data_IF_033679701649
#
_entry.id   IF_033679701649
#
_cell.length_a   1.000
_cell.length_b   1.000
_cell.length_c   1.000
_cell.angle_alpha   90.00
_cell.angle_beta   90.00
_cell.angle_gamma   90.00
#
_symmetry.space_group_name_H-M   'P 1'
#
loop_
_entity.id
_entity.type
_entity.pdbx_description
1 polymer ?
#
# COMPACT_ATOMS: atom_id res chain seq x y z
N UNK A 1 -2.11 -20.57 -28.36
CA UNK A 1 -1.57 -19.49 -27.77
C UNK A 1 -0.55 -20.89 -26.82
N UNK A 2 0.95 -20.16 -27.00
CA UNK A 2 2.26 -20.93 -26.45
C UNK A 2 1.57 -20.26 -25.08
N UNK A 3 1.81 -21.12 -23.78
CA UNK A 3 1.44 -20.43 -22.57
C UNK A 3 2.92 -20.16 -22.47
N UNK A 4 3.02 -18.44 -22.27
CA UNK A 4 4.92 -17.86 -21.49
C UNK A 4 4.65 -18.35 -20.64
N UNK A 5 5.90 -19.17 -20.63
CA UNK A 5 6.41 -19.86 -19.05
C UNK A 5 6.91 -18.73 -18.90
N UNK A 6 7.08 -18.25 -17.57
CA UNK A 6 7.93 -17.24 -16.83
C UNK A 6 9.07 -18.06 -16.34
N UNK A 7 10.07 -17.70 -16.22
CA UNK A 7 11.07 -18.52 -15.64
C UNK A 7 11.47 -17.35 -14.31
N UNK A 8 11.21 -18.17 -13.62
CA UNK A 8 11.27 -17.16 -11.80
C UNK A 8 12.99 -17.74 -11.34
N UNK A 9 13.56 -18.63 -12.14
CA UNK A 9 14.58 -18.94 -11.38
C UNK A 9 15.82 -18.45 -12.09
N UNK A 10 15.96 -17.67 -12.82
CA UNK A 10 16.64 -16.59 -14.03
C UNK A 10 16.85 -15.48 -12.51
N UNK A 11 18.50 -16.09 -12.42
CA UNK A 11 19.01 -14.77 -11.83
C UNK A 11 19.63 -14.05 -12.62
N UNK A 12 18.54 -12.06 -12.00
CA UNK A 12 18.64 -10.83 -12.72
C UNK A 12 19.72 -10.11 -11.88
N UNK A 13 21.23 -9.53 -12.32
CA UNK A 13 21.88 -8.71 -11.45
C UNK A 13 20.97 -7.36 -11.54
N UNK A 14 20.79 -6.93 -10.54
CA UNK A 14 20.05 -5.36 -10.44
C UNK A 14 21.66 -4.77 -9.42
N UNK A 15 22.38 -4.87 -9.17
CA UNK A 15 23.52 -3.67 -9.02
C UNK A 15 23.89 -3.45 -9.74
N UNK A 16 24.17 -1.43 -10.07
CA UNK A 16 24.77 -0.80 -10.30
C UNK A 16 23.59 -0.44 -11.47
N UNK A 17 22.11 -0.40 -11.02
CA UNK A 17 21.03 -0.11 -11.53
C UNK A 17 20.35 0.61 -11.39
N UNK A 18 20.57 1.78 -10.26
CA UNK A 18 20.09 2.59 -9.45
C UNK A 18 19.04 1.52 -8.37
N UNK A 19 18.94 0.57 -8.62
CA UNK A 19 17.88 0.02 -7.55
C UNK A 19 17.96 0.77 -6.19
N UNK A 20 16.98 1.07 -5.56
CA UNK A 20 16.96 1.21 -4.10
C UNK A 20 17.59 0.11 -3.21
N UNK A 21 16.92 -1.27 -3.35
CA UNK A 21 17.00 -2.58 -2.95
C UNK A 21 18.21 -2.70 -2.80
N UNK A 22 19.03 -2.86 -3.92
CA UNK A 22 20.37 -3.62 -4.20
C UNK A 22 21.85 -2.66 -4.18
N UNK A 23 21.59 -1.33 -4.48
CA UNK A 23 22.52 -0.14 -4.39
C UNK A 23 22.77 0.63 -3.23
N UNK A 24 21.60 0.75 -1.98
CA UNK A 24 21.59 1.33 -0.98
C UNK A 24 22.79 0.86 -0.38
N UNK A 25 23.41 -0.18 -0.04
CA UNK A 25 24.06 -0.59 0.94
C UNK A 25 25.74 -0.47 0.02
N UNK A 26 26.52 -0.14 0.90
CA UNK A 26 27.73 -0.28 0.16
C UNK A 26 28.58 -1.63 0.44
N UNK A 27 28.19 -2.28 1.09
CA UNK A 27 28.47 -4.23 1.24
C UNK A 27 27.66 -5.18 -0.12
N UNK A 28 29.02 -5.42 -1.28
CA UNK A 28 28.29 -6.30 -1.87
C UNK A 28 27.81 -7.63 -1.63
N UNK A 29 28.30 -7.94 -0.47
CA UNK A 29 28.13 -9.56 -0.32
C UNK A 29 26.61 -9.15 0.59
N UNK A 30 25.97 -8.08 0.70
CA UNK A 30 25.12 -8.36 1.92
C UNK A 30 23.65 -8.40 0.89
N UNK A 31 22.44 -9.18 1.57
CA UNK A 31 21.69 -9.71 0.57
C UNK A 31 20.31 -8.58 1.55
N UNK A 32 19.77 -7.87 0.67
CA UNK A 32 18.74 -7.18 1.09
C UNK A 32 17.28 -7.84 1.28
N UNK A 33 16.93 -8.20 2.29
CA UNK A 33 15.80 -8.21 2.62
C UNK A 33 14.48 -7.33 2.96
N UNK A 34 14.91 -6.18 3.42
CA UNK A 34 14.01 -4.79 3.61
C UNK A 34 13.06 -4.35 2.98
N UNK A 35 12.82 -4.28 1.77
CA UNK A 35 12.14 -3.69 0.92
C UNK A 35 11.51 -4.88 -0.19
N UNK A 36 10.02 -5.00 -0.06
CA UNK A 36 9.19 -6.26 -0.94
C UNK A 36 9.50 -5.90 -2.32
N UNK A 37 9.89 -5.30 -2.91
CA UNK A 37 9.99 -5.40 -4.67
C UNK A 37 10.89 -6.25 -5.08
N UNK A 38 9.92 -7.10 -6.51
CA UNK A 38 10.67 -8.25 -6.52
C UNK A 38 11.60 -8.43 -7.29
N UNK A 39 12.78 -9.52 -7.43
CA UNK A 39 13.55 -9.47 -8.18
C UNK A 39 13.13 -10.32 -9.51
N UNK A 40 12.36 -10.95 -9.60
CA UNK A 40 11.90 -11.31 -10.71
C UNK A 40 11.29 -10.27 -12.14
N UNK A 41 11.77 -10.80 -13.09
CA UNK A 41 11.21 -10.07 -14.63
C UNK A 41 9.89 -9.25 -14.52
N UNK A 42 9.22 -7.92 -15.04
CA UNK A 42 8.18 -8.05 -15.11
C UNK A 42 7.27 -8.88 -16.44
N UNK A 43 5.98 -9.23 -16.25
CA UNK A 43 5.38 -9.47 -16.82
C UNK A 43 5.43 -9.52 -18.12
N UNK A 44 5.62 -10.11 -19.58
CA UNK A 44 5.62 -9.69 -20.96
C UNK A 44 4.73 -8.77 -21.17
N UNK A 45 3.43 -8.93 -20.75
CA UNK A 45 2.24 -8.22 -21.52
C UNK A 45 2.46 -6.75 -21.08
N UNK A 46 3.27 -6.71 -19.31
CA UNK A 46 3.38 -5.32 -19.19
C UNK A 46 4.56 -4.48 -19.48
N UNK A 47 5.09 -5.33 -19.76
CA UNK A 47 6.75 -4.68 -20.19
C UNK A 47 6.56 -4.00 -22.20
N UNK A 48 5.94 -5.12 -22.42
CA UNK A 48 5.17 -4.42 -23.76
C UNK A 48 4.47 -3.36 -23.77
N UNK A 49 3.37 -3.38 -23.09
CA UNK A 49 2.88 -2.22 -23.30
C UNK A 49 3.59 -0.78 -22.29
N UNK A 50 4.67 -1.27 -21.97
CA UNK A 50 5.13 -0.05 -21.05
C UNK A 50 6.17 0.71 -22.77
N UNK A 51 6.97 -0.64 -23.57
CA UNK A 51 7.69 -0.18 -24.82
C UNK A 51 6.95 0.56 -25.67
N UNK A 52 5.47 -0.45 -25.54
CA UNK A 52 4.85 1.03 -26.50
C UNK A 52 4.40 2.09 -26.63
N UNK A 53 4.22 2.33 -25.00
CA UNK A 53 4.00 3.58 -24.78
C UNK A 53 5.11 4.49 -24.45
N UNK A 54 6.05 4.31 -24.51
CA UNK A 54 7.78 4.71 -24.42
C UNK A 54 8.36 4.76 -26.22
N UNK A 55 7.69 4.29 -26.95
CA UNK A 55 8.01 4.40 -28.37
C UNK A 55 7.39 5.18 -29.39
N UNK A 56 6.24 5.81 -27.93
CA UNK A 56 5.15 6.96 -29.09
C UNK A 56 6.51 8.00 -28.86
N UNK A 57 7.13 8.70 -27.76
CA UNK A 57 7.88 9.30 -27.75
C UNK A 57 7.16 10.79 -27.33
N UNK A 58 6.21 10.76 -27.04
CA UNK A 58 5.60 12.05 -26.34
C UNK A 58 5.16 11.98 -25.11
N UNK A 59 5.43 12.68 -24.11
CA UNK A 59 5.15 13.07 -22.66
C UNK A 59 4.50 14.05 -22.22
N UNK A 60 3.30 14.43 -22.83
CA UNK A 60 2.51 15.76 -22.16
C UNK A 60 1.81 15.46 -21.90
N UNK A 61 1.08 16.04 -20.65
CA UNK A 61 -0.41 16.15 -20.11
C UNK A 61 -1.06 14.57 -20.66
N UNK A 62 -0.90 13.50 -19.60
CA UNK A 62 -2.01 12.41 -20.12
C UNK A 62 -3.29 12.24 -19.33
N UNK A 63 -4.18 12.12 -19.78
CA UNK A 63 -5.70 11.65 -19.10
C UNK A 63 -5.38 10.21 -18.89
N UNK A 64 -5.89 9.63 -17.55
CA UNK A 64 -6.23 8.74 -17.41
C UNK A 64 -7.21 8.04 -18.31
N UNK A 65 -6.95 6.54 -19.00
CA UNK A 65 -8.14 5.98 -19.82
C UNK A 65 -9.36 5.43 -19.16
N UNK A 66 -10.28 5.05 -20.05
CA UNK A 66 -11.70 4.74 -19.10
C UNK A 66 -11.18 3.53 -19.04
N UNK A 67 -10.16 2.38 -20.16
CA UNK A 67 -9.38 1.13 -20.02
C UNK A 67 -8.91 0.90 -18.68
N UNK A 68 -8.83 1.82 -17.98
CA UNK A 68 -8.09 1.79 -16.55
C UNK A 68 -8.97 1.10 -15.28
N UNK A 69 -10.05 2.22 -15.49
CA UNK A 69 -11.37 1.86 -14.77
C UNK A 69 -11.82 0.99 -15.06
N UNK A 70 -11.95 0.08 -16.40
CA UNK A 70 -12.72 -0.72 -16.43
C UNK A 70 -12.04 -2.40 -15.75
N UNK A 71 -10.73 -1.93 -16.51
CA UNK A 71 -9.90 -3.30 -15.93
C UNK A 71 -9.88 -3.53 -14.35
N UNK A 72 -10.01 -2.23 -13.51
CA UNK A 72 -9.74 -2.07 -12.00
C UNK A 72 -11.08 -3.08 -11.90
N UNK A 73 -12.29 -2.13 -12.04
CA UNK A 73 -13.88 -2.76 -11.44
C UNK A 73 -14.10 -3.73 -11.99
N UNK A 74 -13.48 -4.51 -13.06
CA UNK A 74 -13.39 -6.02 -13.65
C UNK A 74 -12.50 -6.72 -12.51
N UNK A 75 -11.55 -6.37 -12.61
CA UNK A 75 -10.66 -7.36 -11.73
C UNK A 75 -10.98 -7.46 -9.93
N UNK A 76 -11.30 -6.69 -9.60
CA UNK A 76 -12.05 -6.47 -8.37
C UNK A 76 -14.01 -7.16 -8.02
N UNK A 77 -14.28 -7.17 -9.52
CA UNK A 77 -15.63 -7.90 -9.67
C UNK A 77 -15.48 -9.53 -9.61
N UNK A 78 -14.19 -9.64 -9.99
CA UNK A 78 -14.15 -11.29 -10.11
C UNK A 78 -13.03 -11.57 -9.32
N UNK A 79 -12.04 -11.48 -8.74
CA UNK A 79 -11.64 -11.80 -7.86
C UNK A 79 -11.60 -11.46 -6.44
N UNK A 80 -12.70 -10.54 -6.40
CA UNK A 80 -13.12 -9.85 -4.64
C UNK A 80 -14.63 -10.07 -4.64
N UNK A 81 -15.34 -10.77 -5.73
CA UNK A 81 -16.51 -10.05 -5.88
C UNK A 81 -16.96 -8.33 -5.12
N UNK A 82 -16.66 -8.06 -5.40
CA UNK A 82 -16.77 -6.52 -4.56
C UNK A 82 -17.03 -5.28 -6.08
N UNK A 83 -18.41 -4.95 -5.51
CA UNK A 83 -18.78 -4.12 -6.87
C UNK A 83 -18.57 -2.72 -6.53
N UNK A 84 -18.24 -1.98 -7.63
CA UNK A 84 -18.36 -0.37 -7.32
C UNK A 84 -17.94 -0.03 -8.46
N UNK A 85 -18.62 1.47 -9.20
CA UNK A 85 -18.80 2.24 -10.34
C UNK A 85 -17.54 2.75 -10.28
N UNK A 86 -17.67 3.62 -11.89
CA UNK A 86 -16.33 4.80 -11.37
C UNK A 86 -16.15 5.81 -11.05
N UNK A 87 -17.30 6.27 -10.73
CA UNK A 87 -17.88 7.59 -9.63
C UNK A 87 -17.43 7.27 -8.30
N UNK A 88 -16.85 5.79 -7.94
CA UNK A 88 -16.69 5.45 -6.76
C UNK A 88 -14.41 5.42 -6.52
N UNK A 89 -14.19 5.98 -8.01
CA UNK A 89 -12.67 5.98 -7.79
C UNK A 89 -12.24 7.00 -8.08
N UNK A 90 -11.48 7.40 -7.05
CA UNK A 90 -10.30 8.67 -7.17
C UNK A 90 -8.84 8.30 -7.97
N UNK A 91 -8.66 8.48 -8.75
CA UNK A 91 -6.76 8.80 -9.21
C UNK A 91 -6.22 9.21 -8.07
N UNK A 92 -5.16 8.63 -7.79
CA UNK A 92 -3.62 9.13 -7.41
C UNK A 92 -2.46 8.86 -7.77
N UNK A 93 -1.46 9.54 -7.71
CA UNK A 93 -0.21 8.83 -8.34
C UNK A 93 0.40 7.89 -7.31
N UNK A 94 -0.18 6.87 -6.07
CA UNK A 94 0.02 5.83 -5.38
C UNK A 94 -0.86 6.19 -3.93
N UNK A 95 -0.11 5.03 -3.35
CA UNK A 95 -1.12 5.02 -2.39
C UNK A 95 -0.25 5.82 -0.99
N UNK A 96 0.65 6.16 -0.89
CA UNK A 96 0.73 7.76 -0.25
C UNK A 96 0.30 9.03 -0.37
N UNK A 97 0.37 9.20 -1.72
CA UNK A 97 -0.28 10.47 -1.67
C UNK A 97 -1.92 10.37 -1.72
N UNK A 98 -2.40 8.98 -1.99
CA UNK A 98 -3.70 9.13 -1.71
C UNK A 98 -4.06 9.28 -0.27
N UNK A 99 -3.55 8.28 0.87
CA UNK A 99 -3.43 8.43 2.51
C UNK A 99 -3.18 9.91 2.79
N UNK A 100 -2.41 10.57 2.41
CA UNK A 100 -2.20 11.82 2.91
C UNK A 100 -3.21 12.96 1.93
N UNK A 101 -3.88 13.22 1.04
CA UNK A 101 -4.68 13.26 0.34
C UNK A 101 -6.15 13.24 1.35
N UNK A 102 -6.44 11.79 1.58
CA UNK A 102 -7.66 11.41 2.90
C UNK A 102 -7.23 12.28 3.82
N UNK A 103 -6.53 11.84 4.57
CA UNK A 103 -6.11 12.84 6.39
C UNK A 103 -6.32 14.31 5.90
N UNK A 104 -5.85 14.71 4.79
CA UNK A 104 -6.18 16.20 4.44
C UNK A 104 -7.42 16.69 4.18
N UNK A 105 -8.06 15.60 3.55
CA UNK A 105 -9.78 16.28 3.34
C UNK A 105 -10.71 15.10 4.59
N UNK A 106 -10.35 14.88 5.58
CA UNK A 106 -10.90 14.90 6.55
C UNK A 106 -10.69 14.97 7.68
N UNK A 107 -9.63 15.53 8.24
CA UNK A 107 -9.14 16.37 9.65
C UNK A 107 -8.82 17.70 8.99
N UNK A 108 -8.82 18.76 10.31
CA UNK A 108 -7.97 19.70 10.71
C UNK A 108 -6.46 19.56 11.39
N UNK A 109 -5.60 20.36 11.14
CA UNK A 109 -4.73 20.08 11.73
C UNK A 109 -4.73 19.97 14.00
N UNK A 110 -4.16 19.69 13.99
CA UNK A 110 -4.51 19.30 15.92
C UNK A 110 -5.70 18.14 15.75
N UNK A 111 -6.14 17.48 14.66
CA UNK A 111 -7.12 16.27 14.68
C UNK A 111 -5.98 14.99 15.27
N UNK A 112 -6.84 14.02 15.55
CA UNK A 112 -6.07 12.61 15.60
C UNK A 112 -6.25 11.45 14.66
N UNK A 113 -5.33 10.75 14.18
CA UNK A 113 -5.69 9.80 13.33
C UNK A 113 -4.79 8.44 14.16
N UNK A 114 -5.86 7.67 14.30
CA UNK A 114 -5.52 6.52 15.06
C UNK A 114 -4.94 5.08 14.31
N UNK A 115 -4.08 4.58 14.71
CA UNK A 115 -3.14 3.53 14.11
C UNK A 115 -2.67 2.35 14.72
N UNK A 116 -2.49 1.50 14.24
CA UNK A 116 -2.26 -0.24 15.09
C UNK A 116 -0.60 -0.02 15.19
N UNK A 117 -0.55 0.08 16.19
CA UNK A 117 1.43 -0.43 15.84
C UNK A 117 2.01 -1.44 16.28
N UNK A 118 3.57 -1.83 16.05
CA UNK A 118 3.86 -1.33 14.59
C UNK A 118 3.13 -1.23 13.25
N UNK A 119 3.03 -0.34 12.87
CA UNK A 119 2.91 -0.28 11.25
C UNK A 119 3.78 0.56 10.19
N UNK A 120 3.46 0.62 9.10
CA UNK A 120 4.16 0.96 8.26
C UNK A 120 4.66 2.70 8.55
N UNK A 121 5.50 2.61 8.34
CA UNK A 121 6.22 4.47 8.84
C UNK A 121 6.11 5.46 8.25
N UNK A 122 4.99 5.06 6.67
CA UNK A 122 4.58 6.24 5.80
C UNK A 122 3.89 6.72 6.07
N UNK A 123 2.64 6.30 7.53
CA UNK A 123 1.95 6.37 8.56
C UNK A 123 1.64 7.11 9.06
N UNK A 124 2.88 6.97 9.90
CA UNK A 124 3.51 8.17 10.86
C UNK A 124 3.68 9.78 9.82
N UNK A 125 4.32 9.01 8.55
CA UNK A 125 4.78 10.64 7.62
C UNK A 125 3.84 11.58 7.04
N UNK A 126 3.09 10.36 6.94
CA UNK A 126 1.52 11.53 6.29
C UNK A 126 0.89 11.98 7.04
N UNK A 127 0.38 11.22 8.38
CA UNK A 127 0.01 12.03 9.50
C UNK A 127 0.47 13.66 9.62
N UNK A 128 2.04 13.24 10.16
CA UNK A 128 2.89 14.62 10.69
C UNK A 128 2.66 15.83 9.36
N UNK A 129 2.75 15.35 8.17
CA UNK A 129 2.73 16.05 6.77
C UNK A 129 1.29 16.87 6.96
N UNK A 130 0.63 16.31 7.63
CA UNK A 130 -1.01 17.05 7.69
C UNK A 130 -1.36 17.87 8.97
N UNK A 131 -0.08 18.38 9.82
CA UNK A 131 -0.63 18.67 11.31
C UNK A 131 -1.47 18.11 12.06
N UNK A 132 -1.55 16.64 11.96
CA UNK A 132 -1.95 15.39 12.58
C UNK A 132 -1.26 14.98 13.98
N UNK A 133 -1.78 14.27 14.58
CA UNK A 133 -1.37 14.05 15.44
C UNK A 133 -1.75 12.17 15.58
N UNK A 134 -0.52 11.45 16.10
CA UNK A 134 -0.89 9.95 15.68
C UNK A 134 -1.10 9.26 17.18
N UNK A 135 -2.51 8.72 17.05
CA UNK A 135 -3.22 8.19 18.38
C UNK A 135 -3.18 6.49 17.93
N UNK A 136 -1.59 6.41 18.57
CA UNK A 136 -0.80 4.92 18.65
C UNK A 136 -2.23 3.65 19.37
N UNK A 137 -2.63 3.05 19.22
CA UNK A 137 -3.19 1.41 19.60
C UNK A 137 -2.17 0.57 19.39
N UNK A 138 -1.17 0.08 20.27
CA UNK A 138 -0.31 -1.00 20.35
C UNK A 138 -0.60 -2.31 20.13
N UNK A 139 -0.15 -3.09 19.09
CA UNK A 139 -0.53 -4.39 18.94
C UNK A 139 0.08 -5.24 19.98
N UNK A 140 -1.00 -6.46 20.35
CA UNK A 140 -0.47 -7.01 21.69
C UNK A 140 0.31 -8.52 20.89
N UNK A 141 0.99 -8.97 21.45
CA UNK A 141 1.97 -10.78 20.91
C UNK A 141 1.16 -11.77 21.75
N UNK A 142 0.46 -12.38 20.90
CA UNK A 142 -0.20 -13.83 21.75
C UNK A 142 -0.06 -14.66 20.81
N UNK A 143 0.88 -15.43 21.58
CA UNK A 143 1.34 -17.11 21.25
C UNK A 143 1.91 -16.54 19.53
N UNK A 144 3.17 -15.65 19.66
CA UNK A 144 3.38 -15.57 18.60
C UNK A 144 2.95 -14.61 17.13
N UNK A 145 1.80 -13.87 17.68
CA UNK A 145 0.77 -13.31 16.60
C UNK A 145 0.41 -12.10 16.98
N UNK A 146 0.60 -10.77 16.73
CA UNK A 146 -0.03 -10.09 16.41
C UNK A 146 -1.58 -9.97 16.53
N UNK A 147 -2.53 -9.53 17.97
CA UNK A 147 -3.25 -9.20 17.88
C UNK A 147 -3.86 -8.01 18.36
N UNK A 148 -5.03 -7.63 18.13
CA UNK A 148 -5.83 -5.85 18.67
C UNK A 148 -6.15 -6.12 19.95
N UNK A 149 -5.33 -4.66 20.73
CA UNK A 149 -6.23 -4.50 22.06
C UNK A 149 -7.63 -3.81 21.84
N UNK A 150 -8.67 -4.51 21.52
CA UNK A 150 -10.22 -3.61 21.13
C UNK A 150 -10.18 -2.83 22.56
N UNK A 151 -9.69 -3.19 23.55
CA UNK A 151 -9.87 -1.73 24.65
C UNK A 151 -9.44 -0.82 24.77
N UNK A 152 -8.13 -0.51 24.39
CA UNK A 152 -7.07 0.35 23.94
C UNK A 152 -7.87 1.21 22.58
N UNK A 153 -8.48 0.09 21.41
CA UNK A 153 -8.63 0.84 20.42
C UNK A 153 -9.65 1.01 20.54
N UNK A 154 -10.62 1.20 21.24
CA UNK A 154 -11.93 1.88 21.45
C UNK A 154 -11.97 3.19 22.53
N UNK A 155 -10.86 2.97 23.47
CA UNK A 155 -10.77 4.29 24.39
C UNK A 155 -10.10 5.36 23.48
N UNK A 156 -9.31 4.66 22.20
CA UNK A 156 -8.56 5.59 21.06
C UNK A 156 -9.27 6.44 20.00
N UNK A 157 -10.07 5.89 19.65
CA UNK A 157 -11.79 5.72 18.72
C UNK A 157 -12.69 6.87 19.57
N UNK A 158 -12.80 6.62 20.92
CA UNK A 158 -13.35 7.54 21.60
C UNK A 158 -13.42 9.05 21.97
N UNK A 159 -11.89 9.17 21.58
CA UNK A 159 -11.32 10.72 21.59
C UNK A 159 -11.98 11.32 20.81
N UNK A 160 -12.70 12.64 21.34
CA UNK A 160 -13.12 13.67 20.55
C UNK A 160 -12.37 14.44 19.49
N UNK A 161 -11.17 14.37 19.14
CA UNK A 161 -10.47 14.74 18.19
C UNK A 161 -9.67 13.50 17.47
N UNK A 162 -9.67 12.16 17.80
CA UNK A 162 -10.22 11.09 16.65
C UNK A 162 -10.55 11.67 15.31
N UNK A 163 -10.60 11.81 14.20
CA UNK A 163 -11.29 11.90 13.20
C UNK A 163 -11.35 10.87 11.90
N UNK A 164 -9.78 9.80 12.01
CA UNK A 164 -9.63 9.04 11.27
C UNK A 164 -8.80 7.62 11.83
N UNK A 165 -9.20 6.77 11.56
CA UNK A 165 -8.46 5.54 11.70
C UNK A 165 -7.92 4.92 10.49
N UNK A 166 -6.63 5.22 10.58
CA UNK A 166 -5.42 4.50 9.17
C UNK A 166 -5.68 2.79 9.87
N UNK A 167 -6.19 1.87 8.65
CA UNK A 167 -5.89 0.58 9.26
C UNK A 167 -4.94 -0.38 7.99
N UNK A 168 -4.06 -0.83 8.29
CA UNK A 168 -3.32 -1.49 7.30
C UNK A 168 -3.77 -2.90 7.17
N UNK A 169 -4.07 -3.09 6.23
CA UNK A 169 -4.53 -5.05 5.38
C UNK A 169 -4.10 -5.12 4.69
N UNK A 170 -3.47 -6.83 4.33
CA UNK A 170 -2.87 -7.20 5.13
C UNK A 170 -1.39 -5.98 5.78
N UNK A 171 -1.46 -6.45 7.17
CA UNK A 171 -0.78 -5.78 7.81
C UNK A 171 0.78 -5.87 7.78
N UNK A 172 1.28 -4.70 7.63
CA UNK A 172 2.48 -4.70 7.32
C UNK A 172 3.04 -3.56 9.01
N UNK A 173 4.35 -3.69 9.35
CA UNK A 173 5.12 -4.94 9.22
C UNK A 173 4.65 -6.48 9.90
N UNK A 174 3.75 -6.51 10.84
CA UNK A 174 2.84 -7.32 10.99
C UNK A 174 3.27 -8.83 10.83
N UNK A 175 2.89 -8.93 9.22
CA UNK A 175 2.96 -9.71 8.82
C UNK A 175 1.72 -10.86 9.19
N UNK A 176 0.30 -9.93 8.96
CA UNK A 176 -0.85 -10.36 8.94
C UNK A 176 -2.06 -10.06 8.67
N UNK A 177 -3.08 -11.02 8.15
CA UNK A 177 -4.10 -10.35 7.46
C UNK A 177 -5.80 -10.22 8.86
N UNK A 178 -6.07 -9.73 8.96
CA UNK A 178 -7.31 -9.33 9.91
C UNK A 178 -7.98 -10.48 9.68
N UNK A 179 -8.77 -11.01 10.62
CA UNK A 179 -9.98 -11.96 10.28
C UNK A 179 -11.19 -11.16 10.02
N UNK A 180 -12.64 -11.54 9.00
CA UNK A 180 -13.72 -11.11 9.13
C UNK A 180 -14.54 -10.50 10.64
N UNK A 181 -14.15 -11.21 11.30
CA UNK A 181 -14.68 -11.20 12.92
C UNK A 181 -13.93 -10.12 13.78
N UNK A 182 -12.53 -9.74 13.31
CA UNK A 182 -11.66 -8.46 13.75
C UNK A 182 -11.95 -7.55 12.98
N UNK A 183 -12.63 -7.86 11.93
CA UNK A 183 -12.74 -6.39 10.86
C UNK A 183 -14.31 -5.76 10.94
N UNK A 184 -14.99 -6.85 11.63
CA UNK A 184 -16.45 -6.54 11.87
C UNK A 184 -17.03 -5.70 13.27
N UNK A 185 -15.06 -6.16 14.27
CA UNK A 185 -15.35 -5.39 15.40
C UNK A 185 -14.62 -3.92 15.89
N UNK A 186 -14.12 -3.75 14.69
CA UNK A 186 -13.09 -2.63 14.37
C UNK A 186 -14.36 -1.37 13.75
N UNK A 187 -15.71 -2.01 12.93
CA UNK A 187 -15.99 -0.85 12.82
C UNK A 187 -17.21 -1.06 13.11
#
# INVERSE_FOLDING_TARGET
MMSETFDFDRLINRRGTFSYKWDSDADPDMLPMWVADMDFETAPAVLEAVRHRAAHGIYGYTRVPNAFYEALIGWFARRHKFRFTREDILYTTGVVPALSCTIKALTTPGDKVVILTPVYNLFFTSIRNNGCLASESPLVVKGGRYTIDFADLEKKLSDPAARVMLMCNPHNPGGRVWTPEELARVG
#
